data_IF_136068362069
#
_entry.id   IF_136068362069
#
_cell.length_a   1.000
_cell.length_b   1.000
_cell.length_c   1.000
_cell.angle_alpha   90.00
_cell.angle_beta   90.00
_cell.angle_gamma   90.00
#
_symmetry.space_group_name_H-M   'P 1'
#
loop_
_entity.id
_entity.type
_entity.pdbx_description
1 polymer ?
#
# COMPACT_ATOMS: atom_id res chain seq x y z
N UNK A 1 50.49 47.88 17.22
CA UNK A 1 50.55 49.39 16.78
C UNK A 1 49.18 49.19 15.59
N UNK A 2 48.34 50.26 15.67
CA UNK A 2 46.84 50.04 14.50
C UNK A 2 46.36 48.44 14.30
N UNK A 3 45.12 47.86 14.86
CA UNK A 3 43.78 48.59 15.20
C UNK A 3 43.26 50.04 14.40
N UNK A 4 41.87 49.51 14.06
CA UNK A 4 41.04 50.26 13.15
C UNK A 4 39.44 49.57 12.87
N UNK A 5 39.10 49.40 14.09
CA UNK A 5 37.38 49.67 13.91
C UNK A 5 36.62 50.81 13.43
N UNK A 6 35.51 50.87 12.67
CA UNK A 6 34.70 51.21 12.86
C UNK A 6 33.47 51.20 12.10
N UNK A 7 32.15 51.21 12.83
CA UNK A 7 30.40 51.07 12.72
C UNK A 7 29.80 52.08 12.09
N UNK A 8 28.60 51.94 11.12
CA UNK A 8 27.44 52.53 11.38
C UNK A 8 27.39 53.89 10.54
N UNK A 9 26.41 54.16 9.65
CA UNK A 9 24.89 53.80 9.44
C UNK A 9 24.45 54.24 7.98
N UNK A 10 23.28 54.23 7.27
CA UNK A 10 22.35 52.99 7.30
C UNK A 10 21.23 53.43 6.09
N UNK A 11 20.23 52.81 6.48
CA UNK A 11 18.79 52.54 6.39
C UNK A 11 18.30 53.14 4.76
N UNK A 12 17.81 51.80 3.78
CA UNK A 12 16.37 52.67 3.19
C UNK A 12 16.76 52.37 1.71
N UNK A 13 16.37 51.38 0.85
CA UNK A 13 15.34 50.98 -0.92
C UNK A 13 15.38 49.89 -0.97
N UNK A 14 14.32 48.63 -0.75
CA UNK A 14 12.98 48.83 -1.25
C UNK A 14 12.63 48.21 -3.13
N UNK A 15 12.91 47.12 -2.77
CA UNK A 15 12.64 46.11 -4.40
C UNK A 15 11.81 44.80 -4.14
N UNK A 16 10.68 44.65 -4.45
CA UNK A 16 10.14 43.26 -4.49
C UNK A 16 10.22 42.58 -6.40
N UNK A 17 10.23 41.66 -5.93
CA UNK A 17 9.05 41.10 -6.95
C UNK A 17 8.34 39.52 -6.32
N UNK A 18 6.81 39.96 -7.10
CA UNK A 18 5.65 38.96 -6.76
C UNK A 18 6.32 37.67 -6.89
N UNK A 19 5.57 37.03 -5.86
CA UNK A 19 4.72 35.35 -5.89
C UNK A 19 3.34 35.32 -5.97
N UNK A 20 2.36 35.32 -6.33
CA UNK A 20 1.06 34.98 -6.24
C UNK A 20 1.00 33.61 -5.63
N UNK A 21 0.33 34.15 -4.22
CA UNK A 21 -1.06 32.99 -4.28
C UNK A 21 -1.80 32.36 -4.96
N UNK A 22 -2.02 31.43 -4.84
CA UNK A 22 -3.88 31.34 -6.04
C UNK A 22 -4.45 29.58 -5.11
N UNK A 23 -5.02 30.80 -4.75
CA UNK A 23 -6.19 30.20 -3.91
C UNK A 23 -7.17 28.87 -4.97
N UNK A 24 -7.49 28.04 -4.76
CA UNK A 24 -8.18 27.14 -5.44
C UNK A 24 -10.03 27.85 -5.82
N UNK A 25 -10.07 28.50 -6.53
CA UNK A 25 -11.21 29.18 -6.58
C UNK A 25 -12.53 28.70 -7.53
N UNK A 26 -13.58 27.90 -7.35
CA UNK A 26 -14.06 27.26 -7.71
C UNK A 26 -15.22 28.43 -8.37
N UNK A 27 -14.86 29.07 -9.76
CA UNK A 27 -15.79 30.02 -10.49
C UNK A 27 -17.10 29.23 -10.94
N UNK A 28 -18.26 29.40 -10.42
CA UNK A 28 -19.45 29.61 -11.44
C UNK A 28 -20.20 30.49 -12.14
N UNK A 29 -20.71 29.85 -13.50
CA UNK A 29 -21.54 30.48 -14.31
C UNK A 29 -20.94 29.99 -15.68
N UNK A 30 -22.03 29.63 -16.79
CA UNK A 30 -23.90 29.51 -16.34
C UNK A 30 -24.04 28.57 -17.61
N UNK A 31 -25.07 28.08 -17.76
CA UNK A 31 -26.43 28.84 -18.09
C UNK A 31 -27.91 27.99 -17.68
N UNK A 32 -28.70 28.58 -16.94
CA UNK A 32 -30.36 28.29 -17.09
C UNK A 32 -30.68 27.52 -18.53
N UNK A 33 -31.59 26.36 -18.06
CA UNK A 33 -32.52 25.88 -18.81
C UNK A 33 -34.16 25.74 -18.03
N UNK A 34 -35.26 25.74 -18.41
CA UNK A 34 -36.05 26.32 -17.62
C UNK A 34 -37.08 24.72 -17.29
N UNK A 35 -37.58 25.07 -16.26
CA UNK A 35 -38.63 24.19 -15.25
C UNK A 35 -40.02 24.20 -16.51
N UNK A 36 -40.57 22.83 -16.13
CA UNK A 36 -41.80 22.66 -16.98
C UNK A 36 -42.12 21.45 -15.98
N UNK A 37 -43.51 21.41 -15.42
CA UNK A 37 -44.32 20.99 -14.60
C UNK A 37 -45.13 19.38 -15.06
N UNK A 38 -45.52 18.61 -14.24
CA UNK A 38 -46.01 17.65 -14.17
C UNK A 38 -47.09 16.69 -15.76
N UNK A 39 -46.77 15.94 -16.03
CA UNK A 39 -47.71 14.77 -16.36
C UNK A 39 -47.47 13.13 -15.55
N UNK A 40 -48.84 12.84 -15.28
CA UNK A 40 -48.80 11.59 -14.71
C UNK A 40 -49.01 10.74 -15.88
N UNK A 41 -48.69 9.17 -16.13
CA UNK A 41 -49.24 8.61 -16.83
C UNK A 41 -48.77 7.02 -16.88
N UNK A 42 -49.16 6.10 -15.63
CA UNK A 42 -49.22 4.92 -16.07
C UNK A 42 -48.03 3.70 -16.44
N UNK A 43 -47.76 3.14 -15.43
CA UNK A 43 -47.58 0.95 -15.84
C UNK A 43 -46.51 1.54 -16.78
N UNK A 44 -45.21 0.47 -15.87
CA UNK A 44 -45.29 -1.20 -16.11
C UNK A 44 -44.19 -1.55 -14.82
N UNK A 45 -44.35 -2.37 -13.89
CA UNK A 45 -43.85 -3.00 -13.18
C UNK A 45 -42.74 -3.96 -13.79
N UNK A 46 -41.36 -4.09 -13.16
CA UNK A 46 -40.79 -4.77 -13.48
C UNK A 46 -40.06 -5.49 -11.44
N UNK A 47 -40.48 -7.08 -11.54
CA UNK A 47 -40.54 -7.44 -10.29
C UNK A 47 -38.45 -7.45 -10.35
N UNK A 48 -38.34 -6.92 -8.44
CA UNK A 48 -37.12 -7.34 -8.35
C UNK A 48 -37.39 -7.69 -6.64
N UNK A 49 -37.56 -8.79 -6.38
CA UNK A 49 -37.81 -9.82 -5.04
C UNK A 49 -36.41 -9.52 -4.28
N UNK A 50 -36.62 -9.42 -3.18
CA UNK A 50 -35.62 -10.38 -2.08
C UNK A 50 -33.77 -10.63 -2.38
N UNK A 51 -33.09 -9.43 -1.74
CA UNK A 51 -31.75 -9.44 -1.14
C UNK A 51 -31.68 -8.57 -0.48
N UNK A 52 -32.79 -8.61 0.61
CA UNK A 52 -32.50 -7.35 2.21
C UNK A 52 -33.12 -8.39 3.19
N UNK A 53 -32.77 -8.98 3.67
CA UNK A 53 -32.96 -9.77 5.44
C UNK A 53 -32.35 -9.11 6.23
N UNK A 54 -33.37 -8.04 6.78
CA UNK A 54 -33.22 -7.37 8.27
C UNK A 54 -32.38 -7.67 9.15
N UNK A 55 -31.89 -7.56 9.25
CA UNK A 55 -30.92 -7.76 11.16
C UNK A 55 -31.91 -7.20 12.27
N UNK A 56 -32.78 -7.91 12.80
CA UNK A 56 -33.70 -7.31 14.04
C UNK A 56 -32.60 -7.87 15.13
N UNK A 57 -32.15 -7.20 15.58
CA UNK A 57 -32.13 -7.73 17.11
C UNK A 57 -32.50 -7.61 18.37
N UNK A 58 -33.45 -8.71 18.14
CA UNK A 58 -34.17 -9.29 19.48
C UNK A 58 -33.38 -9.35 20.69
N UNK A 59 -33.04 -8.23 21.67
CA UNK A 59 -32.71 -8.33 22.86
C UNK A 59 -33.75 -8.63 24.00
N UNK A 60 -32.59 -9.81 24.84
CA UNK A 60 -32.82 -10.36 26.03
C UNK A 60 -31.77 -10.99 27.05
N UNK A 61 -31.90 -10.27 28.20
CA UNK A 61 -30.40 -10.22 29.14
C UNK A 61 -29.99 -11.40 29.89
N UNK A 62 -29.09 -11.68 29.53
CA UNK A 62 -28.34 -12.60 30.56
C UNK A 62 -26.50 -12.29 31.22
N UNK A 63 -26.23 -12.79 32.58
CA UNK A 63 -25.34 -11.56 33.31
C UNK A 63 -23.99 -11.94 32.76
N UNK A 64 -23.19 -10.87 33.05
CA UNK A 64 -21.93 -11.17 32.80
C UNK A 64 -21.11 -12.55 33.83
N UNK A 65 -20.44 -12.58 32.86
CA UNK A 65 -18.49 -12.96 33.20
C UNK A 65 -17.66 -12.38 32.47
N UNK A 66 -16.75 -12.49 32.88
CA UNK A 66 -15.61 -11.65 32.60
C UNK A 66 -14.78 -13.26 31.80
N UNK A 67 -14.47 -13.12 30.91
CA UNK A 67 -13.37 -13.47 29.75
C UNK A 67 -12.94 -12.96 28.64
N UNK A 68 -11.70 -13.22 28.03
CA UNK A 68 -10.95 -12.57 26.73
C UNK A 68 -11.47 -13.29 25.74
N UNK A 69 -12.39 -12.89 25.05
CA UNK A 69 -12.56 -13.43 23.76
C UNK A 69 -11.75 -13.51 22.58
N UNK A 70 -10.42 -14.24 22.25
CA UNK A 70 -10.18 -13.79 20.75
C UNK A 70 -10.29 -14.50 19.84
N UNK A 71 -11.35 -13.30 19.12
CA UNK A 71 -11.78 -13.64 17.90
C UNK A 71 -11.37 -14.52 16.87
N UNK A 72 -11.71 -16.18 16.88
CA UNK A 72 -11.43 -16.43 15.59
C UNK A 72 -12.47 -17.03 14.73
N UNK A 73 -12.16 -16.59 13.28
CA UNK A 73 -13.07 -16.31 12.34
C UNK A 73 -12.72 -17.61 11.62
N UNK A 74 -13.13 -18.87 12.32
CA UNK A 74 -12.75 -20.54 12.10
C UNK A 74 -14.55 -20.84 11.14
N UNK A 75 -13.68 -20.22 9.20
CA UNK A 75 -14.63 -20.95 8.41
C UNK A 75 -14.50 -22.76 8.42
N UNK A 76 -15.99 -23.44 8.61
CA UNK A 76 -16.19 -24.46 8.82
C UNK A 76 -16.30 -25.64 7.44
N UNK A 77 -14.95 -26.21 6.87
CA UNK A 77 -14.76 -27.20 5.85
C UNK A 77 -13.81 -27.44 6.35
N UNK A 78 -13.72 -28.87 6.66
CA UNK A 78 -12.40 -29.89 7.28
C UNK A 78 -12.72 -31.49 6.09
N UNK A 79 -12.79 -31.52 4.73
CA UNK A 79 -12.44 -32.46 4.33
C UNK A 79 -11.06 -32.43 3.63
N UNK A 80 -10.43 -33.72 3.44
CA UNK A 80 -8.58 -33.73 3.06
C UNK A 80 -8.97 -34.07 1.93
N UNK A 81 -7.34 -33.46 1.34
CA UNK A 81 -6.79 -33.73 0.12
C UNK A 81 -5.74 -32.98 -0.62
N UNK A 82 -4.54 -33.59 -0.64
CA UNK A 82 -3.58 -32.78 -0.60
C UNK A 82 -2.98 -31.47 -0.19
N UNK A 83 -2.24 -31.23 0.73
CA UNK A 83 -1.22 -30.08 1.76
C UNK A 83 -1.23 -29.31 0.03
N UNK A 84 -1.94 -27.87 -0.13
CA UNK A 84 -1.60 -27.24 -1.46
C UNK A 84 -0.68 -26.58 -0.60
N UNK A 85 0.82 -26.51 -0.89
CA UNK A 85 2.05 -25.66 -0.38
C UNK A 85 1.63 -24.37 -0.63
N UNK A 86 0.89 -23.49 -1.45
CA UNK A 86 0.58 -22.34 -1.28
C UNK A 86 0.25 -21.87 0.08
N UNK A 87 -0.53 -22.04 0.94
CA UNK A 87 -0.73 -22.05 2.50
C UNK A 87 0.31 -21.69 3.29
N UNK A 88 1.82 -22.01 3.05
CA UNK A 88 2.87 -21.40 3.12
C UNK A 88 2.90 -19.83 3.24
N UNK A 89 2.40 -19.63 2.16
CA UNK A 89 2.48 -17.76 1.18
C UNK A 89 1.46 -17.59 2.17
N UNK A 90 0.63 -17.65 2.81
CA UNK A 90 -0.71 -17.16 3.50
C UNK A 90 0.03 -15.99 4.74
N UNK A 91 0.17 -14.71 4.33
CA UNK A 91 0.23 -13.81 5.17
C UNK A 91 -0.67 -13.39 6.02
N UNK A 92 -1.00 -13.15 7.11
CA UNK A 92 -2.14 -12.27 7.72
C UNK A 92 -1.96 -11.12 7.50
N UNK A 93 -0.78 -10.51 7.35
CA UNK A 93 -0.44 -8.64 7.49
C UNK A 93 -0.87 -8.27 6.13
N UNK A 94 -0.60 -9.46 5.00
CA UNK A 94 -0.93 -8.88 3.17
C UNK A 94 -2.70 -9.27 3.57
N UNK A 95 -2.98 -9.79 3.74
CA UNK A 95 -4.34 -10.01 4.19
C UNK A 95 -5.35 -9.22 5.00
N UNK A 96 -4.68 -8.37 5.75
CA UNK A 96 -5.03 -7.44 6.80
C UNK A 96 -4.90 -5.73 5.98
N UNK A 97 -4.11 -5.48 5.13
CA UNK A 97 -3.38 -4.32 4.36
C UNK A 97 -4.40 -3.88 3.35
N UNK A 98 -4.91 -5.34 2.96
CA UNK A 98 -5.79 -5.52 1.67
C UNK A 98 -7.04 -4.83 2.56
N UNK A 99 -7.57 -5.46 3.94
CA UNK A 99 -8.94 -5.67 4.36
C UNK A 99 -8.89 -3.72 4.55
N UNK A 100 -7.85 -3.56 5.98
CA UNK A 100 -7.42 -1.86 5.68
C UNK A 100 -7.63 -1.01 4.49
N UNK A 101 -7.13 -1.10 3.88
CA UNK A 101 -7.64 -0.35 2.38
C UNK A 101 -9.04 -0.40 1.89
N UNK A 102 -10.03 -1.61 2.00
CA UNK A 102 -11.17 -1.46 2.13
C UNK A 102 -12.03 -0.96 3.06
N UNK A 103 -11.55 -0.63 4.41
CA UNK A 103 -11.96 0.24 5.50
C UNK A 103 -11.90 1.47 4.53
N UNK A 104 -10.95 2.28 4.09
CA UNK A 104 -10.51 3.70 3.65
C UNK A 104 -11.75 3.90 2.52
N UNK A 105 -11.39 2.75 1.88
CA UNK A 105 -12.67 3.24 0.70
C UNK A 105 -13.77 3.31 1.16
N UNK A 106 -14.60 2.34 1.97
CA UNK A 106 -15.81 2.47 2.53
C UNK A 106 -15.79 3.89 3.50
N UNK A 107 -14.65 4.12 4.00
CA UNK A 107 -14.78 5.54 4.48
C UNK A 107 -15.16 6.44 4.28
N UNK A 108 -14.22 6.94 2.90
CA UNK A 108 -13.80 7.99 1.67
C UNK A 108 -15.43 8.33 1.16
N UNK A 109 -16.31 6.77 0.55
CA UNK A 109 -17.17 6.23 -0.50
C UNK A 109 -18.40 7.23 0.44
N UNK A 110 -18.67 6.80 1.89
CA UNK A 110 -19.51 7.16 2.85
C UNK A 110 -19.08 8.55 3.38
N UNK A 111 -17.89 9.49 3.29
CA UNK A 111 -17.61 10.78 3.76
C UNK A 111 -18.35 11.59 2.31
N UNK A 112 -17.85 10.95 0.73
CA UNK A 112 -18.62 11.77 -0.29
C UNK A 112 -20.06 11.60 -0.45
N UNK A 113 -20.92 10.04 -0.30
CA UNK A 113 -21.93 10.18 0.29
C UNK A 113 -23.10 11.38 0.74
N UNK A 114 -22.35 11.63 2.04
CA UNK A 114 -22.94 12.17 3.46
C UNK A 114 -22.85 14.02 2.65
N UNK A 115 -21.66 14.10 2.11
CA UNK A 115 -21.75 15.56 1.51
C UNK A 115 -22.18 16.04 0.36
N UNK A 116 -22.44 14.44 -0.49
CA UNK A 116 -23.53 14.82 -1.32
C UNK A 116 -25.11 15.30 -1.05
N UNK A 117 -25.41 15.02 0.42
CA UNK A 117 -26.81 14.87 0.53
C UNK A 117 -26.79 16.15 2.07
N UNK A 118 -25.29 17.14 1.57
CA UNK A 118 -25.24 18.34 3.00
C UNK A 118 -25.17 17.54 4.38
N UNK A 119 -25.11 16.69 4.64
CA UNK A 119 -24.63 15.88 6.02
C UNK A 119 -23.41 16.39 6.44
N UNK A 120 -22.99 17.60 6.46
CA UNK A 120 -21.99 18.08 6.90
C UNK A 120 -20.97 17.57 8.32
N UNK A 121 -22.19 17.16 9.13
CA UNK A 121 -21.31 17.09 10.53
C UNK A 121 -21.54 15.09 10.69
N UNK A 122 -21.79 14.54 9.78
CA UNK A 122 -21.76 13.03 9.53
C UNK A 122 -20.60 12.64 8.58
N UNK A 123 -20.35 13.82 7.70
CA UNK A 123 -19.16 13.69 6.70
C UNK A 123 -17.52 14.55 7.84
N UNK A 124 -18.06 15.48 8.61
CA UNK A 124 -16.75 15.40 9.95
C UNK A 124 -16.40 14.09 10.53
N UNK A 125 -17.44 13.54 11.23
CA UNK A 125 -17.49 12.61 12.14
C UNK A 125 -16.78 11.40 11.48
N UNK A 126 -16.77 10.94 10.08
CA UNK A 126 -16.09 10.25 9.45
C UNK A 126 -15.08 10.42 9.08
N UNK A 127 -15.21 11.57 8.40
CA UNK A 127 -13.54 12.53 8.43
C UNK A 127 -12.40 12.05 9.42
N UNK A 128 -12.68 12.07 10.51
CA UNK A 128 -11.95 11.84 11.54
C UNK A 128 -11.46 10.81 11.97
N UNK A 129 -12.84 9.79 11.87
CA UNK A 129 -12.31 8.68 12.05
C UNK A 129 -11.41 7.65 10.99
N UNK A 130 -11.52 8.72 9.30
CA UNK A 130 -10.34 8.16 8.02
C UNK A 130 -9.03 8.76 8.91
N UNK A 131 -9.03 9.81 9.51
CA UNK A 131 -7.42 10.86 9.79
C UNK A 131 -7.02 9.64 11.26
N UNK A 132 -8.02 8.89 11.87
CA UNK A 132 -7.39 7.92 13.28
C UNK A 132 -6.98 7.03 12.77
N UNK A 133 -7.67 6.26 11.56
CA UNK A 133 -7.07 4.88 10.69
C UNK A 133 -5.69 5.30 10.09
N UNK A 134 -5.17 6.47 9.44
CA UNK A 134 -4.61 6.70 9.16
C UNK A 134 -3.23 6.84 9.73
N UNK A 135 -3.51 7.58 11.28
CA UNK A 135 -2.49 7.83 11.82
C UNK A 135 -1.72 6.10 12.69
N UNK A 136 -2.94 5.21 12.87
CA UNK A 136 -2.72 3.78 13.39
C UNK A 136 -1.75 3.01 12.22
N UNK A 137 -2.42 3.38 11.31
CA UNK A 137 -1.75 2.70 9.68
C UNK A 137 -0.09 3.61 9.78
N UNK A 138 0.22 4.16 10.20
CA UNK A 138 1.46 4.71 9.69
C UNK A 138 2.52 4.70 11.25
N UNK A 139 2.00 4.60 12.11
CA UNK A 139 1.91 3.67 13.57
C UNK A 139 2.36 2.16 13.87
N UNK A 140 1.51 1.96 12.89
CA UNK A 140 2.01 -0.05 12.67
C UNK A 140 2.96 0.09 11.51
N UNK A 141 3.33 0.74 10.33
CA UNK A 141 4.15 1.11 9.58
C UNK A 141 5.77 1.14 10.49
N UNK A 142 5.51 2.25 10.53
CA UNK A 142 6.82 2.25 11.18
C UNK A 142 7.50 1.51 12.45
N UNK A 143 6.60 0.63 13.20
CA UNK A 143 7.31 -0.25 14.52
C UNK A 143 7.21 -2.11 13.23
N UNK A 144 7.00 -1.92 12.15
CA UNK A 144 7.42 -3.17 11.06
C UNK A 144 8.59 -2.57 10.66
N UNK A 145 8.81 -1.80 10.02
CA UNK A 145 9.75 -1.22 9.26
C UNK A 145 11.18 -0.83 9.89
N UNK A 146 10.98 -0.34 11.44
CA UNK A 146 12.09 -0.65 12.24
C UNK A 146 12.82 0.14 11.85
N UNK A 147 12.46 1.43 11.70
CA UNK A 147 13.01 2.78 11.60
C UNK A 147 14.37 2.70 10.57
N UNK A 148 14.55 2.43 9.93
CA UNK A 148 15.88 2.62 8.51
C UNK A 148 15.69 3.62 7.83
N UNK A 149 14.76 4.78 8.54
CA UNK A 149 14.35 5.97 7.93
C UNK A 149 15.69 6.32 7.05
N UNK A 150 15.48 7.18 6.03
CA UNK A 150 16.45 8.06 5.71
C UNK A 150 17.11 8.97 6.53
N UNK A 151 16.65 9.56 7.71
CA UNK A 151 17.15 10.36 8.65
C UNK A 151 17.92 9.25 10.29
N UNK A 152 17.49 8.12 10.18
CA UNK A 152 18.37 6.88 11.00
C UNK A 152 19.94 6.92 10.56
N UNK A 153 19.75 6.75 9.19
CA UNK A 153 20.79 6.44 8.25
C UNK A 153 22.18 7.76 8.44
N UNK A 154 21.02 8.53 8.11
CA UNK A 154 22.17 10.31 8.70
C UNK A 154 22.54 9.93 10.12
N UNK A 155 21.55 9.84 11.30
CA UNK A 155 21.82 10.17 12.36
C UNK A 155 23.19 8.87 12.92
N UNK A 156 23.11 7.89 12.53
CA UNK A 156 24.00 6.67 12.54
C UNK A 156 25.64 7.44 11.61
N UNK A 157 25.46 7.94 10.61
CA UNK A 157 26.63 8.57 9.72
C UNK A 157 26.76 9.91 11.19
N UNK A 158 26.39 10.56 11.56
CA UNK A 158 26.84 11.42 12.25
C UNK A 158 27.63 11.02 13.45
N UNK A 159 26.75 9.70 14.10
CA UNK A 159 27.94 9.03 15.60
C UNK A 159 28.99 8.76 15.26
N UNK A 160 29.09 8.36 14.01
CA UNK A 160 30.17 7.21 13.45
C UNK A 160 31.37 8.45 13.37
N UNK A 161 30.44 9.71 12.60
CA UNK A 161 31.53 10.98 12.39
C UNK A 161 31.96 11.57 14.20
N UNK A 162 31.09 11.56 14.84
CA UNK A 162 31.95 11.96 16.25
C UNK A 162 32.34 11.09 16.99
N UNK A 163 32.46 9.98 16.70
CA UNK A 163 33.17 8.58 17.69
C UNK A 163 34.52 8.68 16.90
N UNK A 164 34.84 8.57 15.40
CA UNK A 164 35.85 9.24 15.29
C UNK A 164 36.66 10.55 15.35
N UNK A 165 35.77 11.27 16.14
CA UNK A 165 37.03 12.38 16.11
C UNK A 165 37.05 12.40 17.97
N UNK A 166 36.15 11.29 18.58
CA UNK A 166 36.84 10.97 20.34
C UNK A 166 37.66 10.22 20.43
N UNK A 167 38.11 9.48 19.32
CA UNK A 167 38.74 8.13 19.20
C UNK A 167 40.27 8.90 18.60
N UNK A 168 40.19 9.83 17.58
CA UNK A 168 41.04 10.84 17.31
C UNK A 168 41.88 11.93 18.91
N UNK A 169 41.21 11.93 19.80
CA UNK A 169 41.29 12.90 20.94
C UNK A 169 41.76 11.49 22.00
N UNK A 170 41.17 10.18 22.14
CA UNK A 170 41.62 9.25 22.84
C UNK A 170 43.23 8.65 22.78
N UNK A 171 43.54 9.23 21.04
CA UNK A 171 44.85 9.00 20.62
C UNK A 171 45.58 9.73 21.16
N UNK A 172 45.81 11.18 21.38
CA UNK A 172 46.50 12.32 21.22
C UNK A 172 46.16 12.89 22.94
N UNK A 173 45.57 12.21 23.68
CA UNK A 173 45.52 11.71 25.44
C UNK A 173 46.37 10.48 25.52
N UNK A 174 46.96 9.94 24.85
CA UNK A 174 48.03 7.69 24.92
C UNK A 174 46.71 7.43 25.58
N UNK A 175 45.42 7.55 25.52
CA UNK A 175 44.21 6.96 26.67
C UNK A 175 43.94 5.75 25.22
N UNK A 176 44.67 4.53 25.42
CA UNK A 176 44.71 3.18 23.80
C UNK A 176 43.51 2.42 24.26
N UNK A 177 43.17 2.18 25.93
CA UNK A 177 41.99 1.59 26.23
C UNK A 177 40.70 1.95 25.60
N UNK A 178 40.36 3.33 25.96
CA UNK A 178 39.22 3.97 25.15
C UNK A 178 39.47 4.31 23.91
N UNK A 179 40.28 4.60 22.79
CA UNK A 179 40.45 4.65 21.62
C UNK A 179 40.55 3.06 21.14
N UNK A 180 40.92 1.85 21.81
CA UNK A 180 40.03 0.95 21.47
C UNK A 180 38.31 0.47 21.55
N UNK A 181 37.80 0.99 22.75
CA UNK A 181 36.26 0.80 22.56
C UNK A 181 35.69 1.69 21.56
N UNK A 182 36.16 2.82 21.09
CA UNK A 182 35.85 3.77 20.35
C UNK A 182 35.48 2.89 19.07
N UNK A 183 36.91 2.12 19.04
CA UNK A 183 37.14 1.30 17.46
C UNK A 183 35.98 0.46 17.11
N UNK A 184 36.18 -0.24 18.37
CA UNK A 184 34.91 -1.44 18.19
C UNK A 184 33.49 -0.71 18.13
N UNK A 185 33.27 0.27 18.81
CA UNK A 185 31.99 1.05 18.56
C UNK A 185 31.63 1.37 17.02
N UNK A 186 32.60 2.16 16.30
CA UNK A 186 32.56 2.76 14.68
C UNK A 186 32.54 1.27 14.11
N UNK A 187 33.35 0.28 14.05
CA UNK A 187 33.15 -1.08 13.44
C UNK A 187 31.74 -1.39 13.52
N UNK A 188 31.06 -1.87 14.82
CA UNK A 188 29.67 -1.78 14.73
C UNK A 188 28.88 -1.55 14.14
N UNK A 189 28.83 0.17 14.22
CA UNK A 189 27.95 1.05 14.07
C UNK A 189 28.03 1.57 12.32
N UNK A 190 29.13 0.71 11.98
CA UNK A 190 29.44 1.21 10.16
C UNK A 190 28.94 -0.09 9.98
N UNK A 191 28.50 -1.38 10.30
CA UNK A 191 28.28 -2.65 9.71
C UNK A 191 26.48 -2.50 9.90
N UNK A 192 26.28 -1.91 10.91
CA UNK A 192 24.93 -1.59 11.17
C UNK A 192 24.30 -0.45 10.00
N UNK A 193 25.18 0.50 9.84
CA UNK A 193 24.87 1.14 8.78
C UNK A 193 25.00 1.35 7.80
N UNK A 194 25.69 0.29 7.16
CA UNK A 194 25.59 -0.42 6.00
C UNK A 194 24.81 -1.22 5.55
N UNK A 195 24.69 -2.07 6.73
CA UNK A 195 23.39 -2.78 6.00
C UNK A 195 21.85 -1.98 6.30
N UNK A 196 21.69 -1.23 7.06
CA UNK A 196 20.33 0.05 6.62
C UNK A 196 20.52 0.74 5.70
N UNK A 197 21.86 1.26 5.41
CA UNK A 197 21.92 1.99 4.05
C UNK A 197 21.52 1.48 2.43
N UNK A 198 21.92 -0.37 2.44
CA UNK A 198 21.67 -1.17 1.81
C UNK A 198 19.97 -1.58 1.75
N UNK A 199 19.08 -1.48 2.51
CA UNK A 199 17.67 -1.76 3.02
C UNK A 199 17.11 -0.42 1.72
N UNK A 200 17.58 0.37 2.81
CA UNK A 200 17.01 1.83 1.92
C UNK A 200 17.28 1.94 0.71
N UNK A 201 18.55 1.48 -0.11
CA UNK A 201 18.57 1.35 -1.72
C UNK A 201 17.55 0.77 -2.23
N UNK A 202 17.79 -0.65 -1.66
CA UNK A 202 17.31 -1.40 -2.58
C UNK A 202 15.67 -1.05 -2.25
N UNK A 203 14.97 -0.36 -1.83
CA UNK A 203 13.76 0.04 -1.36
C UNK A 203 13.60 1.24 -2.38
N UNK A 204 14.68 2.46 -2.33
CA UNK A 204 14.80 3.12 -3.83
C UNK A 204 14.50 3.20 -4.84
N UNK A 205 15.64 1.98 -5.00
CA UNK A 205 15.80 1.02 -6.59
C UNK A 205 15.00 0.11 -7.01
N UNK A 206 14.35 -0.09 -6.30
CA UNK A 206 13.67 -1.89 -6.64
C UNK A 206 12.83 -1.18 -8.31
N UNK A 207 13.15 -2.17 -9.18
CA UNK A 207 12.86 -2.35 -10.31
C UNK A 207 11.96 -3.77 -10.24
N UNK A 208 10.36 -3.59 -10.74
CA UNK A 208 9.76 -4.47 -10.54
C UNK A 208 9.26 -5.25 -12.06
N UNK A 209 9.37 -6.96 -11.77
CA UNK A 209 9.03 -7.43 -13.38
C UNK A 209 7.52 -7.41 -13.67
N UNK A 210 6.92 -7.33 -12.34
CA UNK A 210 5.27 -7.23 -12.42
C UNK A 210 4.33 -6.07 -12.22
N UNK A 211 3.48 -6.13 -12.94
CA UNK A 211 2.50 -5.16 -13.09
C UNK A 211 1.33 -5.00 -12.01
N UNK A 212 0.61 -3.69 -11.23
CA UNK A 212 -0.19 -4.05 -10.80
C UNK A 212 -1.54 -4.64 -11.83
N UNK A 213 -2.46 -5.39 -11.06
CA UNK A 213 -3.27 -6.00 -12.19
C UNK A 213 -2.67 -7.30 -13.27
N UNK A 214 -1.69 -7.38 -12.91
CA UNK A 214 -0.96 -8.40 -13.99
C UNK A 214 -1.59 -9.64 -13.43
N UNK A 215 -2.41 -10.28 -14.53
CA UNK A 215 -2.10 -12.04 -14.22
C UNK A 215 -1.09 -12.83 -13.98
N UNK A 216 -0.86 -13.22 -13.33
CA UNK A 216 0.62 -14.11 -13.03
C UNK A 216 0.67 -15.78 -12.52
N UNK A 217 1.31 -16.22 -12.64
CA UNK A 217 1.26 -18.20 -12.12
C UNK A 217 2.79 -18.30 -11.08
N UNK A 218 2.13 -19.05 -10.11
CA UNK A 218 2.78 -19.58 -9.29
C UNK A 218 4.28 -20.38 -10.06
N UNK A 219 5.03 -20.48 -9.82
CA UNK A 219 6.36 -21.52 -10.25
C UNK A 219 6.13 -22.87 -9.41
N UNK A 220 6.16 -22.83 -8.54
CA UNK A 220 6.02 -24.23 -7.70
C UNK A 220 5.06 -24.62 -7.56
N UNK A 221 3.46 -24.00 -7.10
CA UNK A 221 2.40 -24.20 -6.74
C UNK A 221 1.54 -24.26 -8.11
N UNK A 222 2.01 -23.83 -8.67
CA UNK A 222 0.84 -23.72 -10.14
C UNK A 222 -0.08 -23.13 -10.10
N UNK A 223 -0.84 -22.47 -8.94
CA UNK A 223 -1.62 -21.31 -8.71
C UNK A 223 -1.76 -20.07 -9.80
N UNK A 224 -2.75 -19.71 -10.51
CA UNK A 224 -3.17 -19.01 -10.89
C UNK A 224 -3.29 -17.42 -10.23
N UNK A 225 -3.23 -16.01 -10.18
CA UNK A 225 -3.46 -14.81 -9.29
C UNK A 225 -3.30 -14.07 -9.95
N UNK A 226 -3.84 -12.32 -9.56
CA UNK A 226 -3.82 -11.22 -9.73
C UNK A 226 -3.17 -10.44 -8.91
N UNK A 227 -1.92 -9.55 -9.41
CA UNK A 227 -0.91 -8.23 -8.96
C UNK A 227 -2.18 -7.58 -7.97
N UNK A 228 -2.46 -7.43 -7.16
CA UNK A 228 -3.12 -6.18 -5.97
C UNK A 228 -2.45 -5.42 -5.63
N UNK A 229 -1.13 -6.16 -4.94
CA UNK A 229 -0.25 -4.80 -4.25
C UNK A 229 1.24 -5.79 -4.22
N UNK A 230 2.44 -4.82 -3.65
CA UNK A 230 3.69 -4.83 -4.78
C UNK A 230 4.68 -3.94 -3.37
N UNK A 231 5.14 -4.62 -2.99
CA UNK A 231 6.76 -3.88 -2.10
C UNK A 231 7.78 -4.34 -2.47
N UNK A 232 8.92 -3.36 -2.17
CA UNK A 232 10.49 -3.41 -2.99
C UNK A 232 11.22 -4.39 -2.14
N UNK A 233 10.58 -4.90 -0.80
CA UNK A 233 11.52 -5.60 -0.15
C UNK A 233 10.74 -6.57 1.12
N UNK A 234 11.11 -7.26 1.56
CA UNK A 234 9.88 -8.32 2.21
C UNK A 234 9.48 -7.32 3.40
N UNK A 235 8.24 -7.35 3.61
CA UNK A 235 8.05 -6.53 4.65
C UNK A 235 7.39 -7.42 5.82
N UNK A 236 7.57 -8.28 5.48
CA UNK A 236 7.14 -9.18 6.83
C UNK A 236 7.71 -10.00 8.30
N UNK A 237 7.56 -10.45 9.66
CA UNK A 237 7.79 -11.06 10.25
C UNK A 237 8.68 -12.21 10.02
N UNK A 238 10.03 -11.88 10.85
CA UNK A 238 11.12 -13.35 10.27
C UNK A 238 10.81 -14.41 10.62
N UNK A 239 9.22 -14.55 11.81
CA UNK A 239 8.76 -16.19 12.07
C UNK A 239 8.19 -16.25 10.26
N UNK A 240 7.44 -15.95 9.30
CA UNK A 240 6.85 -15.51 8.28
C UNK A 240 7.83 -16.02 7.47
N UNK A 241 9.02 -15.20 7.06
CA UNK A 241 10.23 -15.68 6.37
C UNK A 241 10.76 -16.76 6.54
N UNK A 242 10.97 -17.21 7.80
CA UNK A 242 11.10 -18.63 8.67
C UNK A 242 10.36 -19.61 7.44
N UNK A 243 8.95 -19.31 7.85
CA UNK A 243 7.90 -20.74 7.41
C UNK A 243 8.10 -20.44 5.74
N UNK A 244 8.06 -19.21 5.01
CA UNK A 244 8.30 -19.18 3.69
C UNK A 244 9.35 -19.60 3.17
N UNK A 245 10.66 -19.84 3.74
CA UNK A 245 11.36 -20.15 3.84
C UNK A 245 12.36 -19.32 2.61
N UNK A 246 11.79 -17.81 3.01
CA UNK A 246 12.91 -16.67 2.24
C UNK A 246 14.34 -17.07 2.12
N UNK A 247 14.66 -16.99 2.71
CA UNK A 247 16.29 -17.42 3.22
C UNK A 247 16.69 -18.35 2.45
N UNK A 248 16.38 -19.25 1.47
CA UNK A 248 16.83 -20.13 0.70
C UNK A 248 16.49 -19.82 -0.47
N UNK A 249 15.54 -18.32 -1.04
CA UNK A 249 15.26 -18.26 -2.07
C UNK A 249 16.35 -17.56 -2.34
N UNK A 250 16.96 -17.47 -4.23
CA UNK A 250 18.15 -16.82 -4.79
C UNK A 250 18.59 -15.32 -4.46
N UNK A 251 17.66 -14.42 -4.45
CA UNK A 251 17.78 -12.71 -4.10
C UNK A 251 17.50 -12.66 -2.64
N UNK A 252 17.05 -13.85 -1.87
CA UNK A 252 16.36 -13.37 -0.41
C UNK A 252 14.85 -12.62 -0.17
N UNK A 253 15.44 -11.89 0.89
CA UNK A 253 14.55 -10.94 1.33
C UNK A 253 14.73 -9.57 0.50
N UNK A 254 15.76 -9.71 -0.34
CA UNK A 254 16.16 -8.33 -0.73
C UNK A 254 15.69 -8.00 -2.29
N UNK A 255 14.61 -8.78 -2.28
CA UNK A 255 14.02 -8.59 -3.89
C UNK A 255 12.30 -8.03 -3.60
N UNK A 256 11.56 -7.63 -4.53
CA UNK A 256 10.39 -7.36 -4.68
C UNK A 256 9.37 -8.20 -4.41
N UNK A 257 8.52 -8.50 -3.41
CA UNK A 257 7.57 -9.61 -2.70
C UNK A 257 6.24 -8.81 -3.56
N UNK A 258 5.05 -9.24 -3.99
CA UNK A 258 3.64 -9.03 -4.63
C UNK A 258 3.16 -9.79 -3.53
N UNK A 259 1.51 -8.91 -3.23
CA UNK A 259 0.54 -9.08 -2.90
C UNK A 259 -0.55 -9.77 -3.76
N UNK A 260 -0.41 -11.01 -3.93
CA UNK A 260 -1.46 -11.90 -4.91
C UNK A 260 -2.81 -12.36 -4.76
N UNK A 261 -3.65 -12.42 -5.17
CA UNK A 261 -5.14 -12.49 -5.47
C UNK A 261 -5.09 -14.06 -5.89
N UNK A 262 -5.27 -15.16 -5.39
CA UNK A 262 -5.36 -16.42 -5.79
C UNK A 262 -6.62 -16.34 -6.69
N UNK A 263 -7.05 -17.43 -7.80
CA UNK A 263 -7.79 -17.85 -8.08
C UNK A 263 -8.73 -18.74 -6.75
N UNK A 264 -10.06 -18.75 -6.49
CA UNK A 264 -10.75 -19.54 -5.49
C UNK A 264 -11.11 -21.08 -6.19
N UNK A 265 -10.51 -20.72 -8.03
CA UNK A 265 -11.20 -21.91 -8.33
C UNK A 265 -9.64 -23.06 -8.28
N UNK A 266 -8.58 -22.26 -8.30
CA UNK A 266 -7.55 -23.31 -7.75
C UNK A 266 -7.06 -23.60 -6.35
N UNK A 267 -7.24 -22.62 -5.56
CA UNK A 267 -6.57 -22.84 -4.54
C UNK A 267 -7.76 -22.08 -3.30
N UNK A 268 -8.98 -22.41 -3.12
CA UNK A 268 -10.10 -22.27 -2.18
C UNK A 268 -9.82 -22.33 -0.94
N UNK A 269 -8.59 -22.16 -0.36
CA UNK A 269 -8.10 -22.31 0.92
C UNK A 269 -7.16 -21.14 1.25
N UNK A 270 -6.85 -20.26 0.21
CA UNK A 270 -6.03 -19.22 -0.17
C UNK A 270 -6.42 -17.90 -1.17
N UNK A 271 -7.07 -16.90 -0.32
CA UNK A 271 -7.61 -15.96 -1.07
C UNK A 271 -6.66 -15.02 -1.33
N UNK A 272 -5.29 -14.78 -0.55
CA UNK A 272 -3.76 -13.69 -0.81
C UNK A 272 -3.12 -14.55 -0.26
N UNK A 273 -1.87 -14.45 -1.47
CA UNK A 273 -0.69 -14.71 -0.95
C UNK A 273 0.08 -13.83 -0.94
N UNK A 274 1.44 -13.74 -0.72
CA UNK A 274 2.86 -12.60 -0.53
C UNK A 274 4.00 -13.63 -0.69
N UNK A 275 4.09 -13.40 -2.09
CA UNK A 275 5.14 -14.21 -3.11
C UNK A 275 6.50 -13.33 -3.63
N UNK A 276 7.50 -14.02 -2.97
CA UNK A 276 8.75 -13.21 -4.15
C UNK A 276 8.70 -12.95 -5.62
N UNK A 277 8.94 -12.03 -5.87
CA UNK A 277 9.74 -12.14 -7.33
C UNK A 277 9.79 -13.34 -8.30
N UNK A 278 10.94 -13.85 -7.48
CA UNK A 278 11.71 -14.73 -8.06
C UNK A 278 10.40 -16.22 -8.73
N UNK A 279 9.48 -16.88 -7.77
CA UNK A 279 8.59 -17.41 -7.65
C UNK A 279 7.14 -17.05 -8.17
N UNK A 280 7.05 -15.90 -9.32
CA UNK A 280 5.92 -15.71 -9.92
C UNK A 280 7.13 -16.13 -11.66
N UNK A 281 5.74 -16.41 -12.13
CA UNK A 281 6.13 -16.43 -13.49
C UNK A 281 4.98 -15.59 -14.38
N UNK A 282 5.15 -14.82 -15.51
CA UNK A 282 3.69 -14.36 -16.67
C UNK A 282 3.91 -15.38 -17.40
N UNK A 283 2.42 -15.40 -17.41
CA UNK A 283 1.69 -16.10 -18.71
C UNK A 283 2.30 -15.85 -20.20
N UNK A 284 2.51 -16.68 -21.28
CA UNK A 284 3.32 -16.61 -22.15
C UNK A 284 2.04 -16.03 -23.05
N UNK A 285 1.21 -16.29 -23.06
CA UNK A 285 -0.13 -16.08 -24.15
C UNK A 285 -1.25 -14.92 -23.10
N UNK A 286 -1.63 -14.50 -23.78
CA UNK A 286 -3.18 -13.30 -22.98
C UNK A 286 -3.87 -14.45 -22.42
N UNK A 287 -3.61 -14.81 -21.32
CA UNK A 287 -4.46 -15.60 -20.26
C UNK A 287 -5.85 -15.00 -19.85
N UNK A 288 -7.24 -15.55 -21.06
CA UNK A 288 -7.99 -15.39 -20.94
C UNK A 288 -9.41 -16.02 -19.47
N UNK A 289 -8.51 -16.93 -19.38
CA UNK A 289 -9.43 -17.64 -18.43
C UNK A 289 -10.44 -17.06 -17.72
N UNK A 290 -11.01 -17.54 -16.89
CA UNK A 290 -11.92 -16.91 -15.94
C UNK A 290 -11.58 -17.14 -14.34
N UNK A 291 -10.66 -15.99 -13.98
CA UNK A 291 -10.57 -15.49 -12.57
C UNK A 291 -11.87 -15.29 -11.83
N UNK A 292 -11.76 -16.44 -10.87
CA UNK A 292 -12.87 -15.80 -9.33
C UNK A 292 -12.42 -15.33 -7.97
N UNK A 293 -12.55 -14.74 -7.36
CA UNK A 293 -12.02 -14.30 -6.08
C UNK A 293 -12.64 -13.14 -5.93
N UNK A 294 -13.18 -12.85 -4.58
CA UNK A 294 -14.25 -12.03 -4.07
C UNK A 294 -14.18 -10.61 -3.79
N UNK A 295 -12.60 -10.15 -4.14
CA UNK A 295 -11.98 -9.02 -3.88
C UNK A 295 -11.89 -8.43 -5.21
N UNK A 296 -11.88 -9.08 -6.49
CA UNK A 296 -12.03 -8.08 -7.65
C UNK A 296 -12.76 -7.22 -8.08
N UNK A 297 -13.72 -7.69 -7.97
CA UNK A 297 -15.31 -5.73 -8.14
C UNK A 297 -14.61 -4.67 -7.39
N UNK A 298 -13.96 -4.88 -6.74
CA UNK A 298 -13.16 -3.67 -5.18
C UNK A 298 -12.65 -3.28 -6.00
N UNK A 299 -11.28 -4.34 -6.25
CA UNK A 299 -10.01 -3.79 -6.49
C UNK A 299 -9.41 -3.75 -7.92
N UNK A 300 -10.60 -3.92 -9.09
CA UNK A 300 -10.30 -4.04 -10.34
C UNK A 300 -11.80 -3.17 -11.11
N UNK A 301 -11.32 -2.47 -11.93
CA UNK A 301 -12.75 -1.83 -13.17
C UNK A 301 -13.31 -3.17 -13.69
N UNK A 302 -12.45 -3.68 -14.32
CA UNK A 302 -12.56 -5.09 -15.19
C UNK A 302 -11.20 -5.41 -15.49
N UNK A 303 -11.85 -6.20 -17.06
CA UNK A 303 -9.96 -6.74 -17.61
C UNK A 303 -10.00 -5.93 -19.04
N UNK A 304 -8.73 -6.17 -19.20
CA UNK A 304 -7.82 -4.94 -20.46
C UNK A 304 -7.98 -6.46 -21.61
N UNK A 305 -7.61 -5.88 -23.21
CA UNK A 305 -7.97 -7.17 -24.13
C UNK A 305 -7.03 -8.31 -24.15
N UNK A 306 -5.94 -7.77 -22.92
CA UNK A 306 -4.80 -8.87 -22.65
C UNK A 306 -5.21 -10.35 -21.63
N UNK A 307 -6.07 -9.45 -20.99
CA UNK A 307 -6.82 -10.74 -20.16
C UNK A 307 -5.89 -10.00 -18.52
N UNK A 308 -5.27 -9.06 -18.92
CA UNK A 308 -4.57 -8.10 -17.44
C UNK A 308 -6.02 -7.80 -16.68
N UNK A 309 -6.42 -7.28 -15.87
CA UNK A 309 -6.82 -6.51 -14.42
C UNK A 309 -6.92 -5.09 -14.60
N UNK A 310 -7.73 -4.08 -14.83
CA UNK A 310 -7.84 -2.42 -14.96
C UNK A 310 -7.46 -2.44 -13.36
N UNK A 311 -6.88 -1.77 -13.04
CA UNK A 311 -6.93 -1.36 -11.33
C UNK A 311 -7.16 -0.16 -11.10
N UNK A 312 -8.31 -0.15 -9.74
CA UNK A 312 -8.94 1.06 -9.12
C UNK A 312 -7.77 2.03 -8.89
N UNK A 313 -8.36 3.65 -9.38
CA UNK A 313 -7.43 4.64 -8.90
C UNK A 313 -6.32 4.72 -8.01
N UNK A 314 -7.64 4.20 -6.62
CA UNK A 314 -6.82 4.63 -5.16
C UNK A 314 -5.61 3.56 -5.15
N UNK A 315 -5.72 2.33 -5.66
CA UNK A 315 -5.17 1.41 -5.59
C UNK A 315 -3.10 1.58 -6.56
N UNK A 316 -4.11 2.35 -7.57
CA UNK A 316 -2.57 2.96 -8.34
C UNK A 316 -2.21 4.32 -7.50
N UNK A 317 -2.95 4.86 -6.86
CA UNK A 317 -2.06 5.98 -6.46
C UNK A 317 -1.83 5.58 -4.73
N UNK A 318 -2.22 4.07 -3.91
CA UNK A 318 -1.24 3.53 -2.99
C UNK A 318 0.29 3.37 -3.23
N UNK A 319 0.50 2.42 -4.55
CA UNK A 319 1.69 2.36 -4.81
C UNK A 319 2.02 2.95 -6.01
N UNK A 320 2.07 4.20 -6.20
CA UNK A 320 2.24 5.03 -6.81
C UNK A 320 2.69 4.84 -8.35
N UNK A 321 1.58 3.85 -9.42
CA UNK A 321 1.81 3.21 -10.35
C UNK A 321 1.27 4.35 -11.57
N UNK A 322 1.45 4.40 -12.88
CA UNK A 322 0.36 4.89 -13.35
C UNK A 322 -0.58 3.84 -13.70
N UNK A 323 -1.74 4.36 -15.16
CA UNK A 323 -2.10 3.16 -15.52
C UNK A 323 -1.71 2.41 -16.28
N UNK A 324 -1.36 0.70 -16.81
CA UNK A 324 -1.28 0.67 -17.98
C UNK A 324 -2.54 0.66 -18.97
N UNK A 325 -1.57 1.05 -20.49
CA UNK A 325 -2.33 1.66 -21.48
C UNK A 325 -1.76 0.08 -23.00
N UNK A 326 -2.80 -0.54 -23.17
CA UNK A 326 -2.34 -1.32 -23.83
C UNK A 326 -2.33 -0.51 -25.22
N UNK A 327 -0.96 -0.90 -26.26
CA UNK A 327 -0.84 -0.23 -27.71
C UNK A 327 -2.18 -0.56 -28.31
N UNK A 328 -2.52 0.49 -29.22
CA UNK A 328 -3.58 0.93 -29.90
C UNK A 328 -3.06 0.36 -31.26
N UNK A 329 -3.03 -0.66 -31.82
CA UNK A 329 -2.64 -1.39 -33.52
C UNK A 329 -3.82 -0.12 -34.10
N UNK A 330 -3.93 0.19 -35.09
CA UNK A 330 -4.83 0.99 -35.62
C UNK A 330 -5.41 -0.12 -37.34
N UNK A 331 -4.85 -1.16 -37.08
CA UNK A 331 -5.43 -2.29 -38.38
C UNK A 331 -6.69 -2.78 -37.89
N UNK A 332 -7.69 -2.85 -36.67
CA UNK A 332 -8.57 -3.60 -36.36
C UNK A 332 -9.49 -2.51 -36.62
N UNK A 333 -9.57 -1.18 -36.85
CA UNK A 333 -11.03 -0.05 -37.46
C UNK A 333 -10.87 -0.52 -38.87
N UNK A 334 -9.94 -1.12 -39.95
CA UNK A 334 -9.76 -0.96 -41.42
C UNK A 334 -10.65 -2.01 -42.07
N UNK A 335 -11.10 -2.47 -41.01
CA UNK A 335 -12.34 -4.23 -41.14
C UNK A 335 -13.50 -3.62 -41.32
N UNK A 336 -13.96 -2.29 -40.83
CA UNK A 336 -15.48 -2.13 -40.11
C UNK A 336 -16.00 -1.05 -41.11
N UNK A 337 -15.25 -0.61 -42.37
CA UNK A 337 -15.64 0.21 -43.42
C UNK A 337 -16.43 0.14 -44.66
N UNK A 338 -16.43 -1.00 -45.00
CA UNK A 338 -17.16 -1.52 -46.24
C UNK A 338 -17.86 -2.48 -46.34
N UNK A 339 -19.55 -1.97 -45.96
CA UNK A 339 -20.77 -2.90 -46.53
C UNK A 339 -22.06 -1.96 -46.83
#
# INVERSE_FOLDING_TARGET
MMVQDLSIHAMTALGDPNVYGSALSWRRNCKYFKQTSLTQLTSRQCFWHQCMRSFSLTSQPCRSKRGSFKIRAGWLFKGGGQESGGRIERSENANNDILIFFFQLDLATRVQYALNIEQYEIAQELRMKLTEVEAEIIKQQESKKGLTSKSEVQDKGLNIIRLRADLQKAIESENYALAAQLRDEISKLETESLAASAKVLAYESAEYSFRLGQKVRHKIFGYIGVVCGMDPVCCESSSWMEIAQVEKLSRGSNQPFYQVLVDVRTDPDLLVAYVAEENLLAPEEPDTERFDHPYSSFLFYGVDSAGDFIPIKQLREKYNRPRHEIPFDPQDDEQQGDD
#
